data_IF_622235239933
#
_entry.id   IF_622235239933
#
_cell.length_a   1.000
_cell.length_b   1.000
_cell.length_c   1.000
_cell.angle_alpha   90.00
_cell.angle_beta   90.00
_cell.angle_gamma   90.00
#
_symmetry.space_group_name_H-M   'P 1'
#
loop_
_entity.id
_entity.type
_entity.pdbx_description
1 polymer ?
#
# COMPACT_ATOMS: atom_id res chain seq x y z
N UNK A 1 -60.20 -32.07 50.99
CA UNK A 1 -59.97 -30.97 51.02
C UNK A 1 -58.62 -31.16 50.49
N UNK A 2 -58.22 -31.14 49.62
CA UNK A 2 -56.64 -31.58 49.36
C UNK A 2 -56.64 -30.16 48.61
N UNK A 3 -55.95 -29.59 48.83
CA UNK A 3 -55.19 -28.36 48.23
C UNK A 3 -54.01 -28.63 47.52
N UNK A 4 -53.82 -28.78 45.89
CA UNK A 4 -52.69 -28.74 45.52
C UNK A 4 -51.56 -28.23 45.79
N UNK A 5 -50.53 -28.20 45.97
CA UNK A 5 -49.27 -27.69 46.16
C UNK A 5 -47.98 -28.11 45.07
N UNK A 6 -48.38 -28.10 43.99
CA UNK A 6 -47.48 -28.03 42.87
C UNK A 6 -47.33 -26.45 42.44
N UNK A 7 -47.47 -25.55 42.90
CA UNK A 7 -46.82 -24.64 42.20
C UNK A 7 -45.28 -24.82 41.57
N UNK A 8 -45.58 -24.82 40.14
CA UNK A 8 -44.42 -24.88 39.64
C UNK A 8 -43.71 -23.82 39.94
N UNK A 9 -42.10 -23.79 39.94
CA UNK A 9 -41.14 -22.68 40.36
C UNK A 9 -40.35 -22.59 39.28
N UNK A 10 -40.65 -21.34 38.26
CA UNK A 10 -40.27 -21.30 37.03
C UNK A 10 -38.67 -20.37 37.06
N UNK A 11 -38.69 -19.79 38.37
CA UNK A 11 -37.63 -19.25 38.76
C UNK A 11 -36.10 -19.33 38.33
N UNK A 12 -36.19 -20.85 39.23
CA UNK A 12 -34.86 -21.34 38.88
C UNK A 12 -34.43 -21.74 37.33
N UNK A 13 -35.29 -22.35 36.71
CA UNK A 13 -34.92 -22.28 35.37
C UNK A 13 -34.79 -21.25 34.44
N UNK A 14 -35.56 -20.11 34.69
CA UNK A 14 -35.03 -19.19 34.17
C UNK A 14 -33.95 -18.12 34.44
N UNK A 15 -33.34 -18.08 36.11
CA UNK A 15 -32.25 -17.82 36.59
C UNK A 15 -31.25 -18.72 35.42
N UNK A 16 -30.77 -19.72 35.80
CA UNK A 16 -29.79 -21.10 34.82
C UNK A 16 -29.95 -20.36 33.16
N UNK A 17 -31.23 -20.28 33.08
CA UNK A 17 -30.85 -19.56 31.44
C UNK A 17 -30.18 -18.33 31.10
N UNK A 18 -30.47 -17.47 32.27
CA UNK A 18 -30.23 -15.84 31.63
C UNK A 18 -28.59 -16.09 32.01
N UNK A 19 -28.15 -17.02 33.40
CA UNK A 19 -26.76 -17.32 33.59
C UNK A 19 -26.26 -17.79 32.15
N UNK A 20 -26.15 -18.65 31.65
CA UNK A 20 -25.68 -19.09 30.83
C UNK A 20 -25.47 -18.55 29.40
N UNK A 21 -26.93 -17.63 29.00
CA UNK A 21 -27.01 -16.18 28.32
C UNK A 21 -25.58 -15.39 28.88
N UNK A 22 -25.65 -14.80 29.99
CA UNK A 22 -24.76 -13.80 30.09
C UNK A 22 -23.37 -14.20 30.05
N UNK A 23 -22.98 -15.76 30.54
CA UNK A 23 -21.66 -16.38 29.98
C UNK A 23 -21.21 -16.40 28.56
N UNK A 24 -22.45 -16.87 27.84
CA UNK A 24 -21.72 -17.10 26.23
C UNK A 24 -21.80 -15.22 25.77
N UNK A 25 -22.45 -14.18 26.26
CA UNK A 25 -21.95 -12.91 26.14
C UNK A 25 -20.99 -12.13 26.60
N UNK A 26 -20.23 -12.54 27.47
CA UNK A 26 -18.79 -12.33 28.05
C UNK A 26 -17.82 -13.51 27.62
N UNK A 27 -18.19 -14.18 26.63
CA UNK A 27 -17.30 -15.26 26.20
C UNK A 27 -17.30 -14.23 24.72
N UNK A 28 -17.92 -14.02 23.82
CA UNK A 28 -18.15 -13.68 23.00
C UNK A 28 -17.55 -12.47 23.38
N UNK A 29 -17.51 -11.59 24.12
CA UNK A 29 -16.92 -9.80 24.28
C UNK A 29 -15.66 -10.09 24.68
N UNK A 30 -14.96 -11.25 25.40
CA UNK A 30 -13.96 -11.51 25.21
C UNK A 30 -12.90 -11.70 23.99
N UNK A 31 -13.66 -12.77 23.14
CA UNK A 31 -12.60 -12.83 22.19
C UNK A 31 -13.12 -11.70 21.30
N UNK A 32 -13.94 -10.91 21.21
CA UNK A 32 -14.08 -9.40 20.31
C UNK A 32 -12.96 -8.65 20.69
N UNK A 33 -12.76 -8.81 21.95
CA UNK A 33 -11.56 -8.05 22.72
C UNK A 33 -10.51 -8.25 22.44
N UNK A 34 -10.12 -9.47 21.99
CA UNK A 34 -8.77 -10.04 21.50
C UNK A 34 -8.59 -9.96 20.38
N UNK A 35 -9.31 -9.62 19.55
CA UNK A 35 -9.60 -9.39 17.88
C UNK A 35 -9.28 -8.03 17.90
N UNK A 36 -10.06 -7.47 18.89
CA UNK A 36 -9.86 -5.97 18.08
C UNK A 36 -8.29 -5.21 19.10
N UNK A 37 -7.75 -5.79 20.00
CA UNK A 37 -6.53 -5.75 20.50
C UNK A 37 -5.38 -6.09 19.47
N UNK A 38 -5.62 -7.29 18.98
CA UNK A 38 -4.42 -7.96 17.97
C UNK A 38 -4.37 -7.41 17.01
N UNK A 39 -5.37 -6.63 16.16
CA UNK A 39 -5.79 -5.74 14.74
C UNK A 39 -5.07 -3.97 15.29
N UNK A 40 -5.30 -3.84 16.64
CA UNK A 40 -4.73 -2.71 16.97
C UNK A 40 -3.06 -2.82 16.66
N UNK A 41 -2.57 -3.61 17.58
CA UNK A 41 -1.27 -3.78 17.38
C UNK A 41 -0.26 -3.88 15.90
N UNK A 42 -1.19 -4.57 15.14
CA UNK A 42 -0.51 -4.87 13.89
C UNK A 42 -0.78 -3.37 13.07
N UNK A 43 -1.92 -2.75 13.35
CA UNK A 43 -1.76 -1.09 12.62
C UNK A 43 -0.80 -0.72 13.68
N UNK A 44 -0.28 -0.49 14.65
CA UNK A 44 0.69 0.45 15.09
C UNK A 44 2.15 0.30 14.49
N UNK A 45 2.54 -1.64 14.41
CA UNK A 45 3.48 -2.23 13.94
C UNK A 45 3.67 -1.04 12.66
N UNK A 46 2.42 -1.45 11.52
CA UNK A 46 2.44 -1.09 10.21
C UNK A 46 3.03 0.52 10.13
N UNK A 47 2.12 1.39 11.18
CA UNK A 47 2.39 2.85 11.40
C UNK A 47 4.25 3.20 11.62
N UNK A 48 4.89 2.84 12.57
CA UNK A 48 5.99 2.72 12.84
C UNK A 48 7.19 2.28 12.16
N UNK A 49 6.92 1.23 10.59
CA UNK A 49 7.44 0.98 9.87
C UNK A 49 7.44 2.58 8.40
N UNK A 50 6.09 2.61 8.47
CA UNK A 50 5.61 3.63 7.00
C UNK A 50 6.73 4.81 8.11
N UNK A 51 6.62 5.54 9.12
CA UNK A 51 7.16 6.85 9.92
C UNK A 51 8.98 6.55 9.41
N UNK A 52 9.17 4.93 9.82
CA UNK A 52 10.38 4.82 9.67
C UNK A 52 11.13 4.99 8.24
N UNK A 53 10.29 4.47 7.48
CA UNK A 53 10.83 4.24 5.98
C UNK A 53 10.63 6.25 5.26
N UNK A 54 9.37 6.48 6.03
CA UNK A 54 9.26 8.19 5.27
C UNK A 54 10.84 8.91 5.56
N UNK A 55 10.93 8.42 7.40
CA UNK A 55 11.85 9.76 7.69
C UNK A 55 13.26 9.19 6.89
N UNK A 56 13.35 8.21 7.31
CA UNK A 56 15.09 7.43 6.57
C UNK A 56 15.35 8.34 4.95
N UNK A 57 14.03 7.76 3.90
CA UNK A 57 14.56 8.01 2.76
C UNK A 57 14.43 9.44 2.69
N UNK A 58 13.92 10.37 3.75
CA UNK A 58 13.64 11.96 3.52
C UNK A 58 14.92 12.63 3.71
N UNK A 59 15.73 12.10 4.95
CA UNK A 59 16.86 12.05 5.71
C UNK A 59 18.10 12.39 4.36
N UNK A 60 17.96 10.78 3.80
CA UNK A 60 18.78 10.32 3.27
C UNK A 60 19.04 10.79 1.91
N UNK A 61 18.20 11.04 1.18
CA UNK A 61 17.79 11.56 -0.13
C UNK A 61 17.54 13.21 -0.31
N UNK A 62 16.86 13.50 0.36
CA UNK A 62 15.96 14.47 0.52
C UNK A 62 16.52 16.10 0.32
N UNK A 63 17.95 16.09 0.20
CA UNK A 63 18.78 17.21 -0.29
C UNK A 63 18.94 17.56 -1.71
N UNK A 64 18.96 15.92 -2.18
CA UNK A 64 18.92 15.81 -3.55
C UNK A 64 17.83 15.85 -4.48
N UNK A 65 16.75 14.97 -4.08
CA UNK A 65 15.43 15.08 -4.37
C UNK A 65 14.53 15.63 -3.73
N UNK A 66 13.83 16.28 -4.64
CA UNK A 66 12.32 16.48 -4.23
C UNK A 66 11.02 15.58 -3.50
N UNK A 67 11.50 15.45 -1.93
CA UNK A 67 10.94 14.02 -1.55
C UNK A 67 9.42 14.95 -0.94
N UNK A 68 8.03 14.40 -1.60
CA UNK A 68 6.82 14.79 -0.99
C UNK A 68 6.00 13.24 -0.36
N UNK A 69 5.72 13.46 1.40
CA UNK A 69 5.64 12.53 1.74
C UNK A 69 3.57 13.36 2.28
N UNK A 70 3.00 12.29 1.89
CA UNK A 70 1.51 12.41 2.19
C UNK A 70 0.71 11.33 3.07
N UNK A 71 0.12 11.79 4.10
CA UNK A 71 -0.63 10.56 5.01
C UNK A 71 -2.22 11.03 4.39
N UNK A 72 -2.43 9.59 4.41
CA UNK A 72 -3.87 9.52 4.06
C UNK A 72 -4.85 9.66 5.43
N UNK A 73 -5.00 10.86 5.72
CA UNK A 73 -5.93 11.61 7.25
C UNK A 73 -7.59 11.79 6.20
N UNK A 74 -7.99 11.78 5.06
CA UNK A 74 -8.62 12.11 4.25
C UNK A 74 -8.48 11.82 2.68
N UNK A 75 -9.36 10.98 2.35
CA UNK A 75 -9.22 10.59 1.11
C UNK A 75 -9.35 10.92 -0.29
N UNK A 76 -10.15 12.11 -0.20
CA UNK A 76 -10.11 13.49 -1.15
C UNK A 76 -9.21 14.57 -1.16
N UNK A 77 -8.61 14.92 -0.17
CA UNK A 77 -7.62 16.12 -0.20
C UNK A 77 -6.36 15.03 -0.64
N UNK A 78 -5.76 14.02 -0.39
CA UNK A 78 -4.39 13.36 -0.94
C UNK A 78 -4.64 12.91 -2.35
N UNK A 79 -5.32 13.03 -3.12
CA UNK A 79 -5.54 12.74 -4.20
C UNK A 79 -5.54 14.13 -5.07
N UNK A 80 -5.97 15.37 -4.60
CA UNK A 80 -5.51 16.65 -4.51
C UNK A 80 -4.43 16.65 -4.99
N UNK A 81 -3.07 16.74 -3.50
CA UNK A 81 -1.96 16.85 -3.34
C UNK A 81 -1.55 16.51 -4.43
N UNK A 82 -1.34 14.89 -4.96
CA UNK A 82 -0.87 13.94 -5.57
C UNK A 82 -0.43 14.87 -7.09
N UNK A 83 -2.13 15.47 -7.16
CA UNK A 83 -2.22 16.24 -8.62
C UNK A 83 -1.43 17.21 -8.81
N UNK A 84 -1.17 18.19 -7.66
CA UNK A 84 -1.08 19.33 -7.50
C UNK A 84 1.13 19.62 -7.69
N UNK A 85 1.52 18.48 -6.57
CA UNK A 85 2.74 18.67 -6.72
C UNK A 85 3.61 17.96 -7.12
N UNK A 86 4.80 18.71 -7.64
CA UNK A 86 5.52 18.23 -8.96
C UNK A 86 6.48 17.63 -7.82
N UNK A 87 6.81 16.29 -7.38
CA UNK A 87 7.85 15.97 -6.41
C UNK A 87 8.28 14.49 -7.39
N UNK A 88 9.71 14.15 -7.19
CA UNK A 88 10.66 13.61 -8.06
C UNK A 88 10.25 11.86 -7.28
N UNK A 89 9.90 12.09 -5.71
CA UNK A 89 9.72 10.97 -4.90
C UNK A 89 8.76 11.43 -4.12
N UNK A 90 7.46 10.39 -4.25
CA UNK A 90 6.34 10.38 -3.55
C UNK A 90 6.13 9.17 -2.78
N UNK A 91 5.64 9.31 -1.47
CA UNK A 91 5.25 8.32 -0.27
C UNK A 91 3.96 8.50 0.09
N UNK A 92 3.28 7.62 -0.13
CA UNK A 92 1.87 7.63 0.31
C UNK A 92 1.57 6.92 1.34
N UNK A 93 1.04 7.30 2.71
CA UNK A 93 1.14 6.37 3.66
C UNK A 93 -0.50 5.96 3.88
N UNK A 94 -0.98 4.94 3.89
CA UNK A 94 -2.69 4.20 3.54
C UNK A 94 -3.05 3.05 4.67
N UNK A 95 -3.63 3.49 5.31
CA UNK A 95 -3.65 1.91 6.43
C UNK A 95 -3.70 0.62 6.48
N UNK A 96 -2.92 0.17 4.92
CA UNK A 96 -3.19 -1.42 4.51
C UNK A 96 -1.97 -1.61 3.89
N UNK A 97 -1.32 0.10 3.54
CA UNK A 97 -0.13 -0.31 2.64
C UNK A 97 0.93 1.26 2.39
N UNK A 98 2.14 1.08 2.24
CA UNK A 98 2.66 2.58 1.96
C UNK A 98 2.92 2.25 0.75
N UNK A 99 2.89 2.98 -0.69
CA UNK A 99 3.65 3.53 -1.98
C UNK A 99 4.47 4.34 -2.00
N UNK A 100 6.07 3.84 -2.68
CA UNK A 100 6.90 5.08 -2.89
C UNK A 100 7.00 5.10 -4.43
N UNK A 101 6.38 5.99 -4.84
CA UNK A 101 6.25 6.71 -6.31
C UNK A 101 7.61 7.57 -6.60
N UNK A 102 8.45 6.80 -8.04
CA UNK A 102 9.68 6.80 -8.59
C UNK A 102 9.08 7.98 -9.47
N UNK A 103 9.64 9.27 -10.17
CA UNK A 103 9.30 10.02 -11.44
C UNK A 103 10.02 8.58 -12.80
N UNK A 104 9.80 8.30 -13.44
CA UNK A 104 10.57 7.98 -14.43
C UNK A 104 12.08 8.42 -14.57
N UNK A 105 12.16 9.69 -15.00
CA UNK A 105 12.95 10.47 -15.02
C UNK A 105 14.42 10.47 -13.72
N UNK A 106 13.58 10.03 -12.81
CA UNK A 106 14.84 9.63 -11.57
C UNK A 106 15.33 8.23 -11.83
N UNK A 107 15.04 6.98 -12.68
CA UNK A 107 15.30 6.23 -12.22
C UNK A 107 16.16 6.17 -13.77
N UNK A 108 15.14 6.37 -14.58
CA UNK A 108 15.41 5.85 -16.88
C UNK A 108 15.95 7.05 -17.04
N UNK A 109 16.18 6.43 -18.48
CA UNK A 109 16.39 7.28 -19.57
C UNK A 109 15.27 7.34 -20.37
N UNK A 110 14.98 8.51 -20.67
CA UNK A 110 13.66 8.30 -22.00
C UNK A 110 13.67 7.44 -23.00
N UNK A 111 12.47 6.41 -22.80
CA UNK A 111 12.37 5.41 -23.68
C UNK A 111 13.02 3.86 -22.98
N UNK A 112 13.74 4.38 -22.20
CA UNK A 112 14.87 3.07 -21.74
C UNK A 112 14.24 2.52 -20.40
N UNK A 113 14.76 1.14 -20.19
CA UNK A 113 13.97 0.10 -19.75
C UNK A 113 15.41 0.01 -18.20
N UNK A 114 16.53 0.13 -18.51
CA UNK A 114 17.56 -0.14 -17.86
C UNK A 114 18.16 0.97 -16.47
N UNK A 115 18.07 0.85 -15.50
CA UNK A 115 18.27 1.90 -14.30
C UNK A 115 19.81 2.88 -14.74
N UNK A 116 19.65 3.87 -14.93
CA UNK A 116 20.78 4.71 -14.75
C UNK A 116 21.39 4.90 -13.53
N UNK A 117 22.91 5.53 -13.47
CA UNK A 117 23.22 5.76 -12.65
C UNK A 117 22.70 6.20 -11.33
N UNK A 118 21.74 7.48 -11.67
CA UNK A 118 21.05 8.10 -10.47
C UNK A 118 20.04 7.43 -9.99
N UNK A 119 19.42 6.71 -10.85
CA UNK A 119 18.68 5.77 -10.29
C UNK A 119 19.20 4.63 -9.29
N UNK A 120 20.38 4.14 -10.04
CA UNK A 120 20.79 2.93 -9.09
C UNK A 120 21.40 3.72 -7.43
N UNK A 121 22.05 4.93 -7.62
CA UNK A 121 22.32 5.92 -6.41
C UNK A 121 20.79 6.28 -5.27
N UNK A 122 19.77 6.55 -5.57
CA UNK A 122 18.22 6.37 -5.21
C UNK A 122 18.36 4.88 -4.66
N UNK A 123 17.82 4.02 -5.56
CA UNK A 123 17.71 2.71 -5.04
C UNK A 123 18.90 1.86 -3.89
N UNK A 124 19.59 2.23 -3.90
CA UNK A 124 20.83 1.66 -2.87
C UNK A 124 20.07 2.33 -1.70
N UNK A 125 19.61 3.88 -1.61
CA UNK A 125 19.26 4.44 -0.46
C UNK A 125 18.02 3.76 -0.11
N UNK A 126 16.75 3.50 -1.13
CA UNK A 126 15.65 3.28 -0.60
C UNK A 126 15.47 1.60 -0.23
N UNK A 127 16.07 0.51 -1.28
CA UNK A 127 15.95 -0.54 -1.10
C UNK A 127 16.32 -0.89 0.76
N UNK A 128 17.61 -0.56 1.22
CA UNK A 128 18.04 -0.98 2.45
C UNK A 128 17.22 -0.61 3.26
N UNK A 129 16.78 0.74 3.13
CA UNK A 129 15.44 0.94 4.37
C UNK A 129 13.66 0.20 4.00
N UNK A 130 13.95 -0.17 2.86
CA UNK A 130 12.54 -1.82 3.05
C UNK A 130 13.25 -2.79 3.18
N UNK A 131 14.55 -3.40 3.33
CA UNK A 131 15.03 -4.38 3.63
C UNK A 131 15.05 -4.69 5.07
N UNK A 132 15.36 -3.36 5.71
CA UNK A 132 15.43 -3.30 7.12
C UNK A 132 13.68 -3.17 7.73
N UNK A 133 12.93 -3.28 7.00
CA UNK A 133 11.37 -3.04 7.38
C UNK A 133 10.72 -4.49 7.07
N UNK A 134 11.03 -5.23 6.42
CA UNK A 134 10.64 -6.55 5.89
C UNK A 134 9.81 -7.90 7.01
N UNK A 135 10.04 -7.20 8.07
CA UNK A 135 9.75 -7.83 9.04
C UNK A 135 8.00 -7.89 9.48
N UNK A 136 7.69 -6.48 9.12
CA UNK A 136 6.42 -6.50 9.22
C UNK A 136 5.11 -5.98 7.60
N UNK A 137 6.15 -6.16 6.58
CA UNK A 137 5.94 -6.37 5.38
C UNK A 137 5.22 -7.64 5.05
N UNK A 138 3.81 -7.40 4.01
CA UNK A 138 3.54 -8.99 3.59
C UNK A 138 4.09 -9.61 2.18
N UNK A 139 3.73 -8.08 1.39
CA UNK A 139 4.23 -8.14 -0.09
C UNK A 139 4.61 -7.16 -0.49
N UNK A 140 6.02 -7.43 -1.01
CA UNK A 140 6.35 -5.94 -1.98
C UNK A 140 6.04 -6.29 -4.11
N UNK A 141 4.82 -5.09 -3.82
CA UNK A 141 4.72 -4.72 -5.55
C UNK A 141 5.38 -4.06 -6.20
N UNK A 142 5.82 -3.93 -7.16
CA UNK A 142 6.46 -3.13 -8.54
C UNK A 142 5.69 -3.42 -9.68
N UNK A 143 4.82 -1.82 -9.19
CA UNK A 143 4.21 -0.99 -10.46
C UNK A 143 4.57 -0.32 -11.44
N UNK A 144 4.31 -0.52 -12.66
CA UNK A 144 5.09 0.10 -13.90
C UNK A 144 3.72 1.19 -14.89
N UNK A 145 4.26 2.22 -14.85
CA UNK A 145 3.16 3.41 -15.83
C UNK A 145 3.79 4.18 -16.58
N UNK A 146 3.02 4.26 -17.79
CA UNK A 146 3.47 4.78 -18.95
C UNK A 146 2.12 5.83 -19.11
N UNK A 147 2.24 7.19 -19.98
CA UNK A 147 1.88 7.89 -20.40
C UNK A 147 0.91 7.81 -21.80
N UNK A 148 0.22 8.78 -22.20
CA UNK A 148 -0.96 8.33 -22.97
C UNK A 148 -0.24 7.75 -24.99
N UNK A 149 1.60 8.55 -24.99
CA UNK A 149 2.13 8.98 -26.42
C UNK A 149 2.30 7.89 -27.09
N UNK A 150 2.26 6.46 -26.72
CA UNK A 150 2.50 5.52 -27.82
C UNK A 150 1.57 4.29 -27.54
N UNK A 151 1.83 3.52 -28.38
CA UNK A 151 0.72 1.92 -28.34
C UNK A 151 0.56 1.21 -27.03
N UNK A 152 -1.01 0.63 -26.88
CA UNK A 152 -0.58 -0.16 -26.05
C UNK A 152 0.34 -1.33 -25.36
N UNK A 153 0.57 -2.17 -26.40
CA UNK A 153 1.71 -3.02 -26.45
C UNK A 153 3.00 -2.45 -26.10
N UNK A 154 3.80 -1.21 -26.76
CA UNK A 154 4.88 -0.57 -26.49
C UNK A 154 4.90 -0.32 -24.90
N UNK A 155 3.33 0.99 -24.34
CA UNK A 155 3.73 1.25 -23.38
C UNK A 155 3.43 0.24 -21.89
N UNK A 156 2.95 -1.06 -22.55
CA UNK A 156 2.72 -2.16 -21.77
C UNK A 156 3.85 -2.81 -21.39
N UNK A 157 5.10 -2.81 -22.26
CA UNK A 157 6.04 -3.62 -22.19
C UNK A 157 6.62 -2.79 -21.49
N UNK A 158 7.07 -1.37 -21.60
CA UNK A 158 8.02 -0.91 -21.04
C UNK A 158 7.94 -0.37 -19.63
N UNK A 159 6.52 -0.38 -19.53
CA UNK A 159 6.53 -0.32 -18.32
C UNK A 159 6.64 -1.57 -16.99
N UNK A 160 6.31 -2.75 -17.68
CA UNK A 160 7.14 -3.79 -17.28
C UNK A 160 8.76 -3.67 -17.15
N UNK A 161 8.95 -3.89 -17.71
CA UNK A 161 10.81 -3.66 -18.09
C UNK A 161 11.28 -3.25 -17.12
N UNK A 162 10.94 -1.91 -17.34
CA UNK A 162 10.74 -0.96 -15.64
C UNK A 162 10.72 -1.49 -14.64
N UNK A 163 9.79 -2.02 -14.69
CA UNK A 163 9.42 -2.96 -12.92
C UNK A 163 10.14 -4.06 -12.83
N UNK A 164 10.61 -5.06 -13.91
CA UNK A 164 11.80 -5.95 -13.76
C UNK A 164 12.75 -5.25 -13.27
N UNK A 165 13.57 -4.30 -14.06
CA UNK A 165 14.90 -4.00 -13.34
C UNK A 165 14.80 -3.45 -12.22
N UNK A 166 13.71 -3.16 -11.50
CA UNK A 166 13.25 -2.43 -9.85
C UNK A 166 13.23 -3.49 -8.93
N UNK A 167 12.95 -4.53 -9.89
CA UNK A 167 12.48 -6.09 -8.68
C UNK A 167 14.22 -6.39 -9.01
N UNK A 168 14.62 -6.88 -9.54
CA UNK A 168 16.12 -7.00 -10.15
C UNK A 168 17.04 -6.34 -9.02
N UNK A 169 16.75 -5.17 -8.87
CA UNK A 169 17.96 -4.51 -8.42
C UNK A 169 17.72 -4.79 -6.63
N UNK A 170 15.98 -4.76 -6.41
CA UNK A 170 16.20 -5.18 -5.21
C UNK A 170 16.41 -7.14 -4.21
N UNK A 171 16.11 -7.37 -5.54
CA UNK A 171 16.38 -9.13 -5.29
C UNK A 171 18.49 -9.12 -4.89
N UNK A 172 19.09 -8.54 -6.14
CA UNK A 172 20.14 -9.04 -6.53
C UNK A 172 21.05 -7.72 -5.54
N UNK A 173 21.01 -7.09 -5.08
CA UNK A 173 21.87 -5.77 -5.22
C UNK A 173 21.34 -5.27 -4.10
N UNK A 174 19.96 -5.59 -3.11
CA UNK A 174 19.57 -4.90 -1.61
C UNK A 174 19.73 -6.48 -1.14
N UNK A 175 19.32 -7.75 -1.85
CA UNK A 175 19.34 -8.90 -0.95
C UNK A 175 17.82 -9.34 -0.96
N UNK A 176 16.82 -8.81 -1.23
CA UNK A 176 15.36 -9.56 -0.91
C UNK A 176 15.44 -10.49 -1.28
N UNK A 177 15.28 -11.87 -0.85
CA UNK A 177 14.80 -13.04 -1.03
C UNK A 177 13.84 -13.17 -1.40
N UNK A 178 13.46 -13.71 -2.48
CA UNK A 178 11.53 -13.79 -3.19
C UNK A 178 11.22 -15.06 -2.73
N UNK A 179 11.98 -16.01 -2.19
CA UNK A 179 11.63 -16.96 -1.44
C UNK A 179 11.01 -17.21 -0.03
N UNK A 180 11.12 -15.82 0.95
CA UNK A 180 10.70 -15.26 2.03
C UNK A 180 10.16 -14.68 2.04
N UNK A 181 10.35 -13.32 0.99
CA UNK A 181 9.35 -12.30 0.85
C UNK A 181 8.62 -12.05 -0.36
N UNK A 182 7.27 -12.41 -0.33
CA UNK A 182 6.54 -12.62 -1.58
C UNK A 182 6.70 -10.96 -2.10
N UNK A 183 7.10 -11.03 -3.73
CA UNK A 183 7.35 -10.10 -4.53
C UNK A 183 7.13 -10.31 -5.73
N UNK A 184 6.26 -9.32 -6.25
CA UNK A 184 5.88 -9.12 -7.59
C UNK A 184 5.71 -7.79 -8.44
N UNK A 185 5.94 -8.07 -9.62
CA UNK A 185 5.61 -7.14 -10.51
C UNK A 185 3.96 -7.09 -11.30
N UNK A 186 3.68 -5.79 -11.38
CA UNK A 186 2.23 -5.34 -12.26
C UNK A 186 3.05 -4.01 -13.40
N UNK A 187 2.43 -4.26 -14.63
CA UNK A 187 2.37 -3.00 -15.53
C UNK A 187 1.10 -2.61 -15.64
N UNK A 188 0.77 -1.24 -15.90
CA UNK A 188 -0.86 -0.88 -15.87
C UNK A 188 -0.53 -0.34 -17.42
N UNK A 189 0.99 -0.02 -18.01
CA UNK A 189 0.73 0.80 -19.08
C UNK A 189 0.18 2.22 -18.90
N UNK A 190 -0.61 2.97 -19.53
CA UNK A 190 -1.54 4.11 -19.54
C UNK A 190 -2.96 4.19 -18.94
N UNK A 191 -3.14 2.82 -18.38
CA UNK A 191 -4.14 2.65 -17.88
C UNK A 191 -4.89 2.93 -16.71
N UNK A 192 -3.46 3.20 -15.56
CA UNK A 192 -4.06 3.60 -14.42
C UNK A 192 -2.94 5.21 -13.89
N UNK A 193 -3.61 6.55 -14.49
CA UNK A 193 -3.30 7.10 -14.66
C UNK A 193 -3.47 7.63 -12.82
N UNK A 194 -2.53 8.61 -12.31
CA UNK A 194 -2.54 9.27 -11.36
C UNK A 194 -3.75 9.72 -10.87
N UNK A 195 -4.46 9.07 -9.77
CA UNK A 195 -6.03 9.63 -9.19
C UNK A 195 -6.72 8.45 -9.95
N UNK A 196 -6.39 7.85 -10.35
CA UNK A 196 -7.07 6.36 -10.75
C UNK A 196 -7.16 5.51 -9.78
N UNK A 197 -8.54 5.34 -9.04
CA UNK A 197 -8.84 3.86 -8.10
C UNK A 197 -9.52 3.01 -8.57
N UNK A 198 -8.82 1.89 -8.00
CA UNK A 198 -9.69 0.55 -8.33
C UNK A 198 -11.38 0.42 -8.53
N UNK A 199 -12.01 0.30 -9.23
CA UNK A 199 -13.66 0.28 -8.94
C UNK A 199 -14.00 1.69 -9.03
N UNK A 200 -13.22 2.49 -9.66
CA UNK A 200 -14.03 3.41 -10.21
C UNK A 200 -14.37 3.50 -11.60
N UNK A 201 -15.51 4.40 -11.98
CA UNK A 201 -16.22 4.48 -13.06
C UNK A 201 -14.85 5.23 -13.96
N UNK A 202 -14.87 4.86 -15.11
CA UNK A 202 -13.20 5.65 -15.93
C UNK A 202 -13.50 5.32 -17.38
N UNK A 203 -13.63 5.89 -18.31
CA UNK A 203 -13.51 5.87 -19.74
C UNK A 203 -12.29 6.67 -20.19
N UNK A 204 -12.07 6.32 -21.93
CA UNK A 204 -11.40 7.36 -22.95
C UNK A 204 -10.98 8.63 -22.89
N UNK A 205 -12.24 9.18 -22.26
CA UNK A 205 -12.12 11.00 -22.62
C UNK A 205 -11.80 10.94 -20.96
N UNK A 206 -11.52 10.43 -20.13
CA UNK A 206 -11.09 10.62 -18.41
C UNK A 206 -9.52 10.38 -18.82
N UNK A 207 -9.56 9.29 -19.37
CA UNK A 207 -7.48 8.84 -19.71
C UNK A 207 -7.19 10.18 -20.54
N UNK A 208 -7.47 10.25 -21.60
CA UNK A 208 -7.31 11.57 -22.03
C UNK A 208 -6.75 13.23 -21.49
N UNK A 209 -8.32 13.57 -20.49
CA UNK A 209 -7.74 14.52 -19.43
C UNK A 209 -6.69 14.13 -18.55
N UNK A 210 -6.92 13.45 -18.07
CA UNK A 210 -5.20 12.63 -17.53
C UNK A 210 -3.90 12.39 -17.82
N UNK A 211 -4.01 12.87 -19.26
CA UNK A 211 -2.51 13.11 -19.79
C UNK A 211 -2.63 14.53 -20.71
N UNK A 212 -3.67 15.03 -20.39
CA UNK A 212 -3.94 16.65 -20.95
C UNK A 212 -2.39 17.28 -21.51
N UNK A 213 -1.59 17.34 -20.76
CA UNK A 213 -0.38 18.39 -21.22
C UNK A 213 0.78 17.54 -20.48
N UNK A 214 1.75 18.35 -20.80
CA UNK A 214 3.42 17.57 -20.18
C UNK A 214 3.53 16.84 -19.00
N UNK A 215 2.88 18.04 -18.09
CA UNK A 215 3.22 17.80 -16.85
C UNK A 215 2.51 16.44 -16.18
N UNK A 216 1.13 16.16 -16.90
CA UNK A 216 0.59 15.03 -16.60
C UNK A 216 0.93 13.79 -17.04
N UNK A 217 1.46 14.18 -18.09
CA UNK A 217 1.93 12.76 -18.75
C UNK A 217 3.11 12.50 -18.12
N UNK A 218 4.19 13.52 -17.91
CA UNK A 218 5.11 13.33 -16.70
C UNK A 218 5.20 12.21 -15.42
N UNK A 219 3.91 12.82 -15.22
CA UNK A 219 3.51 12.22 -13.52
C UNK A 219 2.94 11.03 -13.60
N UNK A 220 2.46 10.58 -14.92
CA UNK A 220 2.03 9.27 -15.23
C UNK A 220 2.85 8.37 -15.57
N UNK A 221 4.05 8.86 -16.48
CA UNK A 221 5.27 7.58 -16.55
C UNK A 221 6.27 7.44 -14.91
N UNK A 222 5.60 6.84 -14.75
CA UNK A 222 6.88 6.63 -12.94
C UNK A 222 6.21 4.96 -12.56
N UNK A 223 7.20 4.65 -11.88
CA UNK A 223 7.90 3.10 -11.13
C UNK A 223 6.64 3.39 -9.72
N UNK A 224 5.69 2.65 -8.82
CA UNK A 224 5.39 2.56 -8.09
C UNK A 224 5.93 1.20 -6.98
N UNK A 225 6.83 1.53 -5.78
CA UNK A 225 6.98 0.15 -4.67
C UNK A 225 6.03 0.22 -3.90
N UNK A 226 4.98 -1.03 -3.71
CA UNK A 226 3.98 -1.04 -2.72
C UNK A 226 4.40 -1.72 -1.94
N UNK A 227 4.25 -1.44 -0.80
CA UNK A 227 4.83 -2.09 0.59
C UNK A 227 3.37 -2.47 1.18
N UNK A 228 2.67 -3.81 1.01
CA UNK A 228 1.93 -3.93 2.09
C UNK A 228 2.03 -5.04 3.24
N UNK A 229 1.34 -4.39 4.08
CA UNK A 229 1.81 -4.83 5.58
C UNK A 229 0.93 -5.86 6.18
N UNK A 230 1.55 -6.54 7.34
CA UNK A 230 1.01 -7.45 7.79
C UNK A 230 -0.21 -7.51 8.35
N UNK A 231 -1.31 -8.05 8.02
CA UNK A 231 -2.63 -7.96 9.20
C UNK A 231 -2.76 -9.45 9.54
N UNK A 232 -2.42 -9.76 10.41
CA UNK A 232 -2.37 -10.98 11.24
C UNK A 232 -4.10 -11.45 11.56
N UNK A 233 -4.98 -10.66 11.28
CA UNK A 233 -6.46 -10.71 11.51
C UNK A 233 -7.13 -11.70 10.43
N UNK A 234 -6.57 -12.82 10.66
CA UNK A 234 -6.98 -14.38 9.70
C UNK A 234 -7.16 -15.37 10.49
#
# INVERSE_FOLDING_TARGET
MLKDKFGFNFWPSFTDLMLSLVLVVLIILFVVSKMIAAGSENLDKARESQQAIQTQIKEQIGEKYSVNVISDKNNEETTKDIKNKKADITIIDKLDRQTITFSDKVLFDSNGSELKTAGYDVLKVVGPVIYDNLANISEIQIQGHADIVFTDDFNLTLASKRAIAVYQFLQNDVGIDPAKNLMSITSFGKYKPVGREAGQKFDRAMLEEANKDVEAKAKNRRIEIVLFYKNDMK
#
